data_IF_300294775468
#
_entry.id   IF_300294775468
#
_cell.length_a   1.000
_cell.length_b   1.000
_cell.length_c   1.000
_cell.angle_alpha   90.00
_cell.angle_beta   90.00
_cell.angle_gamma   90.00
#
_symmetry.space_group_name_H-M   'P 1'
#
loop_
_entity.id
_entity.type
_entity.pdbx_description
1 polymer ?
#
# COMPACT_ATOMS: atom_id res chain seq x y z
N UNK A 1 32.12 -83.61 19.58
CA UNK A 1 30.85 -83.80 18.49
C UNK A 1 29.83 -82.58 19.36
N UNK A 2 28.77 -83.06 20.29
CA UNK A 2 27.56 -82.33 20.37
C UNK A 2 27.72 -81.44 21.13
N UNK A 3 28.50 -80.71 21.64
CA UNK A 3 28.66 -79.43 22.83
C UNK A 3 28.74 -78.50 21.63
N UNK A 4 29.51 -78.71 20.45
CA UNK A 4 29.55 -77.35 19.51
C UNK A 4 28.67 -77.28 18.87
N UNK A 5 27.57 -78.08 18.79
CA UNK A 5 26.46 -78.11 17.93
C UNK A 5 25.79 -77.10 18.51
N UNK A 6 25.69 -77.42 20.08
CA UNK A 6 24.80 -76.52 21.09
C UNK A 6 25.01 -75.14 20.90
N UNK A 7 26.33 -74.87 20.94
CA UNK A 7 26.68 -73.86 21.24
C UNK A 7 26.55 -72.84 19.68
N UNK A 8 27.00 -73.33 18.55
CA UNK A 8 26.31 -72.48 17.71
C UNK A 8 24.78 -72.45 17.09
N UNK A 9 24.19 -73.62 17.27
CA UNK A 9 22.57 -73.27 17.94
C UNK A 9 22.19 -72.27 19.00
N UNK A 10 22.35 -72.20 19.84
CA UNK A 10 22.71 -70.65 21.06
C UNK A 10 22.86 -69.27 20.32
N UNK A 11 23.81 -69.46 19.64
CA UNK A 11 24.41 -68.16 19.01
C UNK A 11 23.67 -67.64 17.34
N UNK A 12 22.76 -68.64 17.00
CA UNK A 12 21.87 -68.36 15.53
C UNK A 12 20.70 -68.35 16.04
N UNK A 13 20.11 -68.87 17.78
CA UNK A 13 18.87 -67.76 18.28
C UNK A 13 18.97 -67.01 18.40
N UNK A 14 20.10 -66.44 19.57
CA UNK A 14 20.13 -65.14 19.73
C UNK A 14 20.61 -64.30 18.64
N UNK A 15 20.89 -64.46 17.40
CA UNK A 15 21.15 -63.67 16.44
C UNK A 15 20.00 -63.00 16.10
N UNK A 16 18.48 -63.99 15.72
CA UNK A 16 17.32 -64.04 15.03
C UNK A 16 16.98 -63.55 16.42
N UNK A 17 16.79 -63.46 17.56
CA UNK A 17 16.33 -62.62 18.22
C UNK A 17 16.30 -60.91 18.59
N UNK A 18 17.89 -60.99 17.90
CA UNK A 18 18.08 -59.59 18.08
C UNK A 18 17.75 -58.63 16.62
N UNK A 19 17.65 -59.65 15.72
CA UNK A 19 16.71 -58.82 14.12
C UNK A 19 15.77 -58.66 14.24
N UNK A 20 14.82 -59.79 15.11
CA UNK A 20 13.64 -59.76 15.43
C UNK A 20 13.09 -58.43 16.16
N UNK A 21 14.31 -57.99 17.20
CA UNK A 21 14.16 -56.75 18.40
C UNK A 21 14.07 -55.53 17.53
N UNK A 22 15.29 -55.35 16.38
CA UNK A 22 15.50 -54.60 15.17
C UNK A 22 14.06 -54.17 14.60
N UNK A 23 13.65 -55.28 14.14
CA UNK A 23 12.97 -55.25 13.04
C UNK A 23 11.58 -54.57 13.69
N UNK A 24 10.79 -54.78 14.96
CA UNK A 24 10.02 -54.05 15.70
C UNK A 24 10.22 -52.48 16.05
N UNK A 25 11.60 -52.05 16.39
CA UNK A 25 11.85 -50.96 16.83
C UNK A 25 11.67 -50.06 15.75
N UNK A 26 12.11 -50.77 14.03
CA UNK A 26 12.25 -49.99 12.96
C UNK A 26 10.57 -49.65 12.80
N UNK A 27 9.44 -50.87 13.15
CA UNK A 27 8.38 -50.89 12.70
C UNK A 27 7.36 -49.50 14.29
N UNK A 28 7.94 -49.47 14.72
CA UNK A 28 7.41 -48.67 15.88
C UNK A 28 8.14 -47.31 15.42
N UNK A 29 8.73 -46.62 14.63
CA UNK A 29 10.08 -45.62 14.40
C UNK A 29 9.01 -45.42 13.33
N UNK A 30 8.64 -46.18 12.14
CA UNK A 30 7.50 -45.62 11.02
C UNK A 30 5.97 -45.85 11.16
N UNK A 31 5.53 -46.30 12.44
CA UNK A 31 4.16 -45.92 12.57
C UNK A 31 3.74 -44.87 13.72
N UNK A 32 5.01 -43.30 14.07
CA UNK A 32 4.45 -42.66 14.01
C UNK A 32 3.88 -41.69 13.14
N UNK A 33 2.63 -41.81 13.01
CA UNK A 33 1.69 -41.06 12.12
C UNK A 33 1.87 -39.40 12.58
N UNK A 34 1.93 -38.42 11.41
CA UNK A 34 2.15 -37.12 11.90
C UNK A 34 0.67 -37.01 12.48
N UNK A 35 1.19 -36.05 13.68
CA UNK A 35 0.51 -35.64 14.27
C UNK A 35 0.08 -34.24 13.88
N UNK A 36 -1.19 -34.08 13.57
CA UNK A 36 -1.75 -32.45 13.28
C UNK A 36 -1.14 -31.72 14.33
N UNK A 37 -0.47 -30.84 14.31
CA UNK A 37 -0.08 -30.01 15.26
C UNK A 37 -1.34 -29.37 15.52
N UNK A 38 -1.40 -29.21 17.12
CA UNK A 38 -2.11 -28.64 18.11
C UNK A 38 -1.58 -27.34 18.16
N UNK A 39 -2.29 -26.17 18.12
CA UNK A 39 -2.07 -24.86 18.24
C UNK A 39 -1.00 -24.66 19.36
N UNK A 40 0.45 -23.92 19.35
CA UNK A 40 1.00 -23.63 20.38
C UNK A 40 0.24 -22.89 21.65
N UNK A 41 0.26 -23.20 22.76
CA UNK A 41 0.32 -22.28 23.97
C UNK A 41 1.13 -21.15 24.32
N UNK A 42 1.89 -20.93 23.94
CA UNK A 42 3.02 -19.94 24.26
C UNK A 42 3.27 -18.94 23.60
N UNK A 43 3.40 -17.45 24.21
CA UNK A 43 3.85 -16.43 23.33
C UNK A 43 4.85 -16.32 22.51
N UNK A 44 4.92 -16.98 21.57
CA UNK A 44 5.86 -17.07 20.29
C UNK A 44 6.70 -15.79 19.83
N UNK A 45 5.68 -14.63 20.39
CA UNK A 45 6.39 -13.56 19.41
C UNK A 45 7.76 -13.15 19.97
N UNK A 46 8.17 -13.29 21.24
CA UNK A 46 9.94 -12.89 21.84
C UNK A 46 10.61 -13.17 21.40
N UNK A 47 10.73 -14.99 21.41
CA UNK A 47 11.57 -15.71 20.79
C UNK A 47 12.27 -15.94 19.29
N UNK A 48 11.27 -14.72 18.48
CA UNK A 48 11.65 -15.11 17.05
C UNK A 48 12.40 -13.85 16.32
N UNK A 49 11.70 -12.65 17.05
CA UNK A 49 12.16 -11.18 17.21
C UNK A 49 13.60 -11.06 17.32
N UNK A 50 13.89 -10.64 16.13
CA UNK A 50 16.04 -9.50 16.04
C UNK A 50 15.39 -8.30 15.51
N UNK A 51 16.11 -7.75 16.14
CA UNK A 51 16.28 -6.17 15.42
C UNK A 51 17.55 -6.15 15.00
N UNK A 52 17.92 -5.32 13.91
CA UNK A 52 18.97 -5.50 12.70
C UNK A 52 18.63 -4.05 12.44
N UNK A 53 20.58 -3.91 12.15
CA UNK A 53 20.39 -2.33 11.41
C UNK A 53 19.92 -2.48 9.83
N UNK A 54 19.54 -1.40 8.84
CA UNK A 54 18.64 -1.31 8.20
C UNK A 54 19.95 -1.32 6.66
N UNK A 55 20.31 -2.14 5.49
CA UNK A 55 21.20 -2.06 4.61
C UNK A 55 20.45 -0.65 3.84
N UNK A 56 21.35 -0.17 2.80
CA UNK A 56 21.27 0.80 2.00
C UNK A 56 21.34 0.71 0.81
N UNK A 57 21.10 0.54 -0.17
CA UNK A 57 21.63 0.37 -1.46
C UNK A 57 22.63 1.27 -2.11
N UNK A 58 23.90 0.39 -2.41
CA UNK A 58 24.46 1.24 -2.94
C UNK A 58 24.84 2.74 -4.10
N UNK A 59 23.50 2.67 -5.02
CA UNK A 59 22.30 3.49 -5.88
C UNK A 59 21.21 3.48 -5.43
N UNK A 60 20.63 4.94 -5.65
CA UNK A 60 19.58 5.00 -5.39
C UNK A 60 18.84 6.31 -6.48
N UNK A 61 17.27 5.73 -6.99
CA UNK A 61 16.64 6.71 -8.39
C UNK A 61 15.57 7.28 -6.64
N UNK A 62 15.22 8.45 -7.39
CA UNK A 62 13.94 9.09 -7.06
C UNK A 62 13.11 9.83 -8.58
N UNK A 63 12.51 9.09 -9.49
CA UNK A 63 11.76 9.15 -10.21
C UNK A 63 12.96 9.70 -11.89
N UNK A 64 13.49 8.94 -11.67
CA UNK A 64 14.93 9.39 -12.95
C UNK A 64 16.16 9.90 -12.44
N UNK A 65 15.95 10.35 -10.90
CA UNK A 65 16.83 11.63 -10.70
C UNK A 65 17.75 10.38 -9.69
N UNK A 66 19.02 10.89 -9.79
CA UNK A 66 20.36 10.55 -8.40
C UNK A 66 20.15 11.02 -7.27
N UNK A 67 20.07 9.76 -6.28
CA UNK A 67 19.62 10.06 -4.78
C UNK A 67 21.72 10.25 -4.48
N UNK A 68 21.87 11.36 -4.04
CA UNK A 68 23.58 11.41 -3.43
C UNK A 68 23.61 10.69 -2.07
N UNK A 69 23.41 9.50 -2.20
CA UNK A 69 23.78 8.63 -0.82
C UNK A 69 25.72 8.93 -0.18
N UNK A 70 26.11 9.72 -1.26
CA UNK A 70 27.39 9.93 -0.49
C UNK A 70 27.55 11.32 0.32
N UNK A 71 26.56 12.05 0.44
CA UNK A 71 26.32 13.07 1.40
C UNK A 71 25.72 12.15 2.75
N UNK A 72 26.70 12.25 4.13
CA UNK A 72 26.54 11.75 5.27
C UNK A 72 25.06 11.89 5.38
N UNK A 73 24.71 13.53 5.70
CA UNK A 73 23.18 13.66 5.74
C UNK A 73 22.29 13.06 5.38
N UNK A 74 22.66 13.23 3.63
CA UNK A 74 21.35 12.22 3.02
C UNK A 74 21.29 11.01 3.40
N UNK A 75 22.56 10.06 3.70
CA UNK A 75 22.20 8.84 4.01
C UNK A 75 21.64 8.38 5.47
N UNK A 76 22.03 9.31 6.46
CA UNK A 76 21.37 8.98 7.81
C UNK A 76 19.76 9.54 8.01
N UNK A 77 19.62 10.74 6.87
CA UNK A 77 18.37 10.71 6.60
C UNK A 77 17.44 9.82 6.19
N UNK A 78 17.90 9.33 5.04
CA UNK A 78 17.14 8.05 4.71
C UNK A 78 17.21 6.95 5.12
N UNK A 79 18.36 6.45 6.37
CA UNK A 79 18.24 5.54 7.50
C UNK A 79 17.40 5.53 8.31
N UNK A 80 17.18 7.01 8.52
CA UNK A 80 16.32 7.39 9.82
C UNK A 80 14.89 6.71 9.43
N UNK A 81 14.15 7.16 7.76
CA UNK A 81 12.88 6.85 7.56
C UNK A 81 12.52 5.22 7.25
N UNK A 82 14.12 4.90 6.64
CA UNK A 82 13.73 3.51 6.54
C UNK A 82 13.74 2.83 8.02
N UNK A 83 14.30 2.95 8.97
CA UNK A 83 14.48 2.17 10.69
C UNK A 83 12.95 2.60 11.14
N UNK A 84 12.32 3.98 10.87
CA UNK A 84 11.00 4.28 11.22
C UNK A 84 9.85 2.97 10.62
N UNK A 85 10.34 2.66 9.38
CA UNK A 85 9.15 2.10 8.33
C UNK A 85 9.31 0.53 8.59
N UNK A 86 10.39 0.18 9.00
CA UNK A 86 10.78 -1.29 9.09
C UNK A 86 10.53 -1.31 10.57
N UNK A 87 10.40 -0.55 11.63
CA UNK A 87 10.32 -1.33 13.20
C UNK A 87 8.91 -0.49 13.22
N UNK A 88 8.20 -0.16 12.69
CA UNK A 88 6.26 0.12 12.59
C UNK A 88 5.94 -0.80 11.77
N UNK A 89 6.27 -2.43 12.40
CA UNK A 89 5.71 -3.31 11.11
C UNK A 89 3.95 -3.22 11.18
N UNK A 90 3.55 -3.26 12.09
CA UNK A 90 1.97 -3.26 11.72
C UNK A 90 1.35 -2.31 11.11
N UNK A 91 2.04 -0.82 10.58
CA UNK A 91 1.43 -0.33 9.72
C UNK A 91 1.88 0.00 8.46
N UNK A 92 3.56 -1.00 7.94
CA UNK A 92 3.99 -1.30 6.53
C UNK A 92 3.24 -2.34 6.62
N UNK A 93 2.78 -3.68 7.51
CA UNK A 93 2.02 -5.14 6.69
C UNK A 93 0.57 -3.81 6.37
N UNK A 94 -0.03 -2.84 7.00
CA UNK A 94 -1.14 -2.63 6.41
C UNK A 94 -0.82 -1.22 4.98
N UNK A 95 0.06 -0.56 4.95
CA UNK A 95 0.58 -0.33 3.45
C UNK A 95 0.81 -1.15 2.73
N UNK A 96 1.82 -1.80 3.00
CA UNK A 96 1.47 -3.31 1.55
C UNK A 96 0.22 -3.80 0.71
N UNK A 97 -0.91 -4.31 1.92
CA UNK A 97 -1.92 -4.81 1.88
C UNK A 97 -2.87 -3.77 1.10
N UNK A 98 -2.43 -2.53 1.52
CA UNK A 98 -3.44 -0.76 0.40
C UNK A 98 -2.79 -0.91 -0.53
N UNK A 99 -1.43 -0.47 -0.77
CA UNK A 99 -0.80 -0.52 -2.30
C UNK A 99 -1.32 -1.71 -3.04
N UNK A 100 -0.92 -2.49 -2.51
CA UNK A 100 -1.61 -3.70 -3.85
C UNK A 100 -3.37 -3.45 -4.39
N UNK A 101 -4.03 -3.07 -3.43
CA UNK A 101 -5.73 -2.26 -3.73
C UNK A 101 -5.56 -1.21 -4.35
N UNK A 102 -4.73 -0.03 -4.11
CA UNK A 102 -4.82 1.19 -4.74
C UNK A 102 -3.68 1.62 -5.75
N UNK A 103 -2.26 1.27 -5.64
CA UNK A 103 -1.58 1.40 -7.14
C UNK A 103 -2.13 0.76 -8.58
N UNK A 104 -2.85 -0.47 -8.99
CA UNK A 104 -3.71 0.09 -9.95
C UNK A 104 -4.52 0.89 -10.35
N UNK A 105 -5.11 1.47 -9.66
CA UNK A 105 -5.77 2.71 -10.04
C UNK A 105 -5.16 4.16 -10.06
N UNK A 106 -3.91 4.36 -9.14
CA UNK A 106 -3.18 5.35 -9.33
C UNK A 106 -2.54 5.10 -10.77
N UNK A 107 -1.28 3.81 -11.05
CA UNK A 107 -0.57 4.09 -11.72
C UNK A 107 -0.74 4.23 -13.35
N UNK A 108 -2.08 3.91 -13.61
CA UNK A 108 -2.57 4.07 -15.34
C UNK A 108 -2.55 5.70 -15.41
N UNK A 109 -3.32 6.19 -14.30
CA UNK A 109 -3.53 7.81 -14.45
C UNK A 109 -1.74 8.45 -14.11
N UNK A 110 -1.31 8.15 -13.49
CA UNK A 110 0.52 8.46 -14.12
C UNK A 110 1.28 8.62 -14.85
N UNK A 111 0.81 7.15 -15.78
CA UNK A 111 1.63 7.10 -16.90
C UNK A 111 0.72 8.02 -18.03
N UNK A 112 -0.53 8.31 -17.61
CA UNK A 112 -1.09 8.34 -18.85
C UNK A 112 -0.85 10.31 -18.68
N UNK A 113 -0.06 10.30 -17.69
CA UNK A 113 -0.03 12.31 -17.30
C UNK A 113 1.38 12.33 -17.85
N UNK A 114 2.43 10.98 -17.84
CA UNK A 114 3.61 11.16 -18.33
C UNK A 114 4.15 11.99 -16.54
N UNK A 115 3.98 11.37 -15.37
CA UNK A 115 4.36 11.62 -14.29
C UNK A 115 5.23 10.32 -13.98
N UNK A 116 6.11 10.32 -13.59
CA UNK A 116 7.01 9.14 -13.02
C UNK A 116 6.01 8.25 -12.05
N UNK A 117 6.30 7.04 -12.14
CA UNK A 117 6.10 6.23 -11.11
C UNK A 117 5.93 6.35 -9.78
N UNK A 118 6.90 6.32 -9.58
CA UNK A 118 7.47 6.90 -8.31
C UNK A 118 7.09 7.77 -7.47
N UNK A 119 5.77 8.78 -8.34
CA UNK A 119 5.43 9.75 -7.45
C UNK A 119 4.17 8.95 -6.64
N UNK A 120 3.45 7.36 -6.94
CA UNK A 120 2.73 6.61 -6.47
C UNK A 120 2.87 6.97 -5.23
N UNK A 121 4.64 6.83 -4.55
CA UNK A 121 4.67 6.40 -3.29
C UNK A 121 4.78 8.24 -2.24
N UNK A 122 4.29 8.95 -3.38
CA UNK A 122 3.74 10.33 -2.67
C UNK A 122 2.68 10.36 -1.73
N UNK A 123 1.38 9.56 -2.20
CA UNK A 123 0.36 8.94 -1.69
C UNK A 123 0.06 8.38 -0.77
N UNK A 124 1.23 7.54 -0.34
CA UNK A 124 1.78 6.38 0.90
C UNK A 124 1.86 7.65 1.57
N UNK A 125 2.87 8.88 1.62
CA UNK A 125 3.50 9.33 2.84
C UNK A 125 2.15 10.61 3.20
N UNK A 126 1.61 11.05 2.05
CA UNK A 126 0.49 11.79 2.11
C UNK A 126 -0.27 11.61 3.67
N UNK A 127 -0.87 9.87 3.03
CA UNK A 127 -2.39 9.73 3.59
C UNK A 127 -2.10 8.01 4.24
N UNK A 128 -1.04 7.16 3.94
CA UNK A 128 -1.13 5.95 4.08
C UNK A 128 -2.63 5.01 3.11
N UNK A 129 -2.52 5.64 1.85
CA UNK A 129 -3.41 5.59 0.97
C UNK A 129 -4.88 5.04 1.71
N UNK A 130 -5.55 6.18 2.22
CA UNK A 130 -6.58 6.79 2.86
C UNK A 130 -7.32 7.64 2.76
N UNK A 131 -8.69 7.92 3.18
CA UNK A 131 -9.18 8.84 2.78
C UNK A 131 -9.36 9.71 4.05
N UNK A 132 -8.05 10.37 4.42
CA UNK A 132 -7.37 10.93 5.59
C UNK A 132 -7.69 12.49 5.37
N UNK A 133 -8.02 13.13 6.83
CA UNK A 133 -8.44 14.38 7.07
C UNK A 133 -7.01 15.11 7.80
N UNK A 134 -6.58 15.77 7.60
CA UNK A 134 -5.08 16.52 8.33
C UNK A 134 -5.90 17.26 9.09
N UNK A 135 -5.26 17.67 10.11
CA UNK A 135 -5.55 18.95 11.26
C UNK A 135 -5.90 20.55 9.91
N UNK A 136 -4.93 20.65 9.22
CA UNK A 136 -5.12 21.63 8.64
C UNK A 136 -5.98 21.45 7.35
N UNK A 137 -6.73 20.83 7.27
CA UNK A 137 -7.48 20.34 6.50
C UNK A 137 -7.21 20.00 4.85
N UNK A 138 -6.07 19.06 4.55
CA UNK A 138 -5.65 18.78 3.51
C UNK A 138 -6.71 17.30 3.18
N UNK A 139 -7.04 16.64 2.56
CA UNK A 139 -8.33 15.84 2.09
C UNK A 139 -7.68 14.93 1.33
N UNK A 140 -8.02 13.33 1.85
CA UNK A 140 -7.92 12.55 0.37
C UNK A 140 -6.40 11.61 0.96
N UNK A 141 -6.51 10.94 -0.46
CA UNK A 141 -5.21 10.41 -1.07
C UNK A 141 -3.56 10.99 -1.49
N UNK A 142 -4.08 12.53 -1.76
CA UNK A 142 -3.12 13.15 -2.13
C UNK A 142 -2.87 14.26 -0.99
N UNK A 143 -3.82 14.25 0.35
CA UNK A 143 -4.07 15.29 1.40
C UNK A 143 -3.95 17.02 0.64
N UNK A 144 -5.24 17.59 -0.09
CA UNK A 144 -4.98 18.37 -1.02
C UNK A 144 -6.17 19.48 0.17
N UNK A 145 -5.55 20.47 0.11
CA UNK A 145 -5.92 21.92 1.00
C UNK A 145 -6.95 22.30 -0.07
N UNK A 146 -7.93 22.70 0.38
CA UNK A 146 -9.43 23.00 -0.58
C UNK A 146 -9.07 24.03 -1.48
N UNK A 147 -7.96 24.82 -1.50
CA UNK A 147 -7.34 25.73 -2.62
C UNK A 147 -6.84 25.16 -3.70
N UNK A 148 -5.62 24.41 -2.77
CA UNK A 148 -4.61 23.30 -4.38
C UNK A 148 -5.88 22.71 -5.06
N UNK A 149 -6.80 22.00 -4.49
CA UNK A 149 -7.58 21.40 -4.92
C UNK A 149 -8.61 22.47 -6.16
N UNK A 150 -9.02 23.11 -5.95
CA UNK A 150 -9.95 23.98 -6.46
C UNK A 150 -8.92 24.28 -7.95
N UNK A 151 -7.76 25.06 -7.43
CA UNK A 151 -6.69 25.56 -8.32
C UNK A 151 -6.24 24.08 -9.78
N UNK A 152 -6.01 22.77 -8.97
CA UNK A 152 -5.91 21.98 -9.60
C UNK A 152 -6.91 21.48 -10.35
N UNK A 153 -8.34 22.20 -10.39
CA UNK A 153 -9.73 21.81 -11.01
C UNK A 153 -10.31 20.59 -10.48
N UNK A 154 -10.37 20.37 -9.27
CA UNK A 154 -11.52 19.71 -8.42
C UNK A 154 -12.32 20.46 -7.71
N UNK A 155 -13.29 19.75 -7.88
CA UNK A 155 -14.95 20.44 -7.18
C UNK A 155 -14.89 20.28 -6.03
N UNK A 156 -14.82 21.25 -4.78
CA UNK A 156 -14.79 21.47 -3.61
C UNK A 156 -15.46 22.14 -3.16
N UNK A 157 -17.36 21.85 -2.75
CA UNK A 157 -18.47 22.33 -1.81
C UNK A 157 -18.87 21.31 -1.03
N UNK A 158 -20.04 21.86 -0.45
CA UNK A 158 -20.88 21.30 0.69
C UNK A 158 -21.77 19.63 -0.15
N UNK A 159 -21.79 19.86 -1.19
CA UNK A 159 -22.72 18.44 -1.71
C UNK A 159 -21.44 17.69 -2.28
N UNK A 160 -20.07 18.07 -2.90
CA UNK A 160 -19.83 17.55 -3.66
C UNK A 160 -17.89 18.07 -3.04
N UNK A 161 -17.36 16.44 -2.87
CA UNK A 161 -15.83 16.77 -2.61
C UNK A 161 -14.92 16.19 -3.27
N UNK A 162 -14.67 16.11 -4.68
CA UNK A 162 -13.91 15.51 -5.56
C UNK A 162 -12.38 15.15 -4.95
N UNK A 163 -11.79 15.84 -3.68
CA UNK A 163 -10.51 15.44 -3.08
C UNK A 163 -10.48 13.98 -2.41
N UNK A 164 -11.55 13.40 -2.07
CA UNK A 164 -12.49 12.61 -1.67
C UNK A 164 -12.71 11.56 -2.99
N UNK A 165 -12.49 11.52 -4.19
CA UNK A 165 -12.02 10.88 -5.58
C UNK A 165 -10.80 10.42 -5.83
N UNK A 166 -10.65 9.13 -5.60
CA UNK A 166 -9.16 8.91 -5.81
C UNK A 166 -8.69 9.14 -7.45
N UNK A 167 -9.82 8.51 -8.23
CA UNK A 167 -9.36 8.78 -9.89
C UNK A 167 -9.17 10.30 -10.13
N UNK A 168 -10.30 12.10 -9.69
CA UNK A 168 -9.83 12.56 -9.66
C UNK A 168 -8.96 13.13 -8.93
N UNK A 169 -8.61 13.02 -7.99
CA UNK A 169 -7.31 13.61 -7.20
C UNK A 169 -6.02 13.20 -7.21
N UNK A 170 -5.84 12.22 -7.79
CA UNK A 170 -5.04 11.71 -8.75
C UNK A 170 -4.57 12.68 -9.77
N UNK A 171 -5.44 12.61 -10.71
CA UNK A 171 -5.55 13.45 -12.06
C UNK A 171 -5.35 15.22 -11.73
N UNK A 172 -5.79 15.33 -10.61
CA UNK A 172 -5.09 16.88 -9.65
C UNK A 172 -3.99 16.91 -9.27
N UNK A 173 -3.26 15.89 -8.58
CA UNK A 173 -2.07 15.75 -8.01
C UNK A 173 -0.84 15.86 -9.59
N UNK A 174 -1.39 14.88 -10.40
CA UNK A 174 -0.94 15.27 -11.59
C UNK A 174 -0.34 16.15 -12.18
N UNK A 175 -1.07 17.30 -12.21
CA UNK A 175 -1.82 18.68 -13.13
C UNK A 175 -0.18 19.33 -11.88
N UNK A 176 -0.47 19.33 -10.84
CA UNK A 176 0.28 20.18 -9.81
C UNK A 176 1.93 20.05 -9.70
N UNK A 177 2.04 18.43 -10.16
CA UNK A 177 3.20 17.91 -10.02
C UNK A 177 4.03 18.23 -11.15
N UNK A 178 3.52 17.99 -12.39
CA UNK A 178 3.88 18.42 -14.03
C UNK A 178 4.33 20.13 -13.68
N UNK A 179 3.14 20.99 -13.46
CA UNK A 179 3.74 22.18 -13.27
C UNK A 179 4.54 22.71 -12.69
N UNK A 180 5.07 21.97 -11.09
CA UNK A 180 5.81 22.06 -10.42
C UNK A 180 6.96 21.53 -10.78
N UNK A 181 7.14 20.75 -11.97
CA UNK A 181 8.11 19.97 -12.81
C UNK A 181 9.38 21.31 -13.17
N UNK A 182 8.02 21.73 -14.43
CA UNK A 182 8.09 22.20 -15.51
C UNK A 182 8.74 23.78 -14.57
N UNK A 183 8.87 24.05 -13.19
CA UNK A 183 8.98 25.33 -12.46
C UNK A 183 10.54 25.17 -12.48
N UNK A 184 10.58 24.01 -11.62
CA UNK A 184 12.19 23.55 -10.88
C UNK A 184 12.64 22.59 -11.57
N UNK A 185 12.82 21.97 -12.77
CA UNK A 185 13.22 21.02 -13.28
C UNK A 185 13.91 19.66 -12.77
N UNK A 186 13.29 19.80 -11.38
CA UNK A 186 13.67 18.18 -10.28
C UNK A 186 12.26 18.00 -9.87
N UNK A 187 11.97 16.60 -9.85
CA UNK A 187 10.69 16.12 -9.35
C UNK A 187 10.63 15.81 -7.90
N UNK A 188 12.45 16.05 -6.83
CA UNK A 188 12.61 16.10 -6.09
C UNK A 188 11.98 17.18 -5.02
N UNK A 189 11.84 18.48 -6.29
CA UNK A 189 11.49 19.98 -5.90
C UNK A 189 10.34 19.88 -6.18
N UNK A 190 9.69 19.41 -7.31
CA UNK A 190 8.41 19.52 -7.14
C UNK A 190 7.83 18.51 -6.49
N UNK A 191 8.15 17.46 -6.15
CA UNK A 191 7.94 16.65 -4.70
C UNK A 191 7.55 17.96 -3.18
N UNK A 192 8.77 18.25 -3.02
CA UNK A 192 8.89 19.42 -1.53
C UNK A 192 8.04 20.23 -2.14
N UNK A 193 7.98 21.20 -2.97
CA UNK A 193 6.75 22.32 -3.42
C UNK A 193 5.58 21.95 -2.48
N UNK A 194 5.41 19.96 -3.33
CA UNK A 194 4.02 19.82 -2.97
C UNK A 194 3.28 19.94 -1.39
N UNK A 195 4.68 19.46 -0.45
CA UNK A 195 4.26 19.27 1.25
C UNK A 195 4.03 21.04 1.97
N UNK A 196 5.40 21.70 1.15
CA UNK A 196 5.44 23.20 1.57
C UNK A 196 4.71 24.24 1.08
N UNK A 197 4.36 24.23 0.17
CA UNK A 197 3.72 24.96 -1.27
C UNK A 197 5.03 25.41 -1.90
N UNK A 198 4.31 26.00 -2.67
CA UNK A 198 5.88 26.60 -4.16
C UNK A 198 6.08 28.07 -3.49
N UNK A 199 5.05 28.97 -3.17
CA UNK A 199 5.73 30.12 -2.27
C UNK A 199 7.00 29.74 -1.19
N UNK A 200 6.39 28.45 0.21
CA UNK A 200 7.33 28.43 0.84
C UNK A 200 8.97 27.47 0.22
N UNK A 201 8.57 27.07 -0.56
CA UNK A 201 9.91 26.75 -1.57
C UNK A 201 10.75 27.48 -1.56
N UNK A 202 9.92 28.71 -2.68
CA UNK A 202 10.62 29.86 -3.53
C UNK A 202 11.46 30.12 -2.49
N UNK A 203 10.77 30.64 -1.32
CA UNK A 203 11.41 31.92 -0.32
C UNK A 203 12.89 31.11 0.52
N UNK A 204 12.83 29.77 0.27
CA UNK A 204 14.18 28.82 0.93
C UNK A 204 14.94 28.85 -0.32
N UNK A 205 14.56 28.53 -1.92
CA UNK A 205 15.13 28.74 -2.96
C UNK A 205 16.39 30.26 -2.76
N UNK A 206 15.22 31.01 -2.60
CA UNK A 206 16.06 32.56 -2.38
C UNK A 206 16.86 32.78 -1.29
N UNK A 207 16.45 32.52 -0.21
CA UNK A 207 17.03 32.99 0.68
C UNK A 207 18.85 32.11 0.91
N UNK A 208 18.40 30.50 0.52
CA UNK A 208 19.88 29.67 0.34
C UNK A 208 20.77 29.91 -0.85
N UNK A 209 20.27 30.62 -1.88
CA UNK A 209 20.76 30.33 -3.07
C UNK A 209 21.07 29.33 -3.53
N UNK A 210 20.13 28.46 -3.69
CA UNK A 210 20.04 26.90 -4.16
C UNK A 210 18.93 26.25 -4.25
N UNK A 211 18.72 25.71 -5.35
CA UNK A 211 17.75 24.77 -6.09
C UNK A 211 17.76 23.28 -6.23
N UNK A 212 18.49 22.66 -5.17
CA UNK A 212 18.61 21.50 -5.05
C UNK A 212 17.44 21.04 -3.62
N UNK A 213 17.18 19.89 -3.67
CA UNK A 213 16.09 19.32 -2.25
C UNK A 213 17.24 19.22 -1.22
N UNK A 214 18.07 18.36 -2.04
CA UNK A 214 19.29 17.27 -0.80
C UNK A 214 20.35 18.44 -0.49
N UNK A 215 20.76 19.65 -0.68
CA UNK A 215 21.52 20.77 -0.56
C UNK A 215 20.47 22.03 0.23
N UNK A 216 19.12 21.57 0.23
CA UNK A 216 18.41 22.92 0.63
C UNK A 216 18.21 22.52 2.19
N UNK A 217 18.29 23.58 3.15
CA UNK A 217 18.03 23.79 4.35
C UNK A 217 16.66 23.79 4.71
N UNK A 218 15.83 22.48 4.28
CA UNK A 218 14.23 22.93 5.28
C UNK A 218 13.63 22.48 6.73
N UNK A 219 12.26 22.65 6.43
CA UNK A 219 12.14 22.07 7.89
C UNK A 219 11.75 21.05 7.93
N UNK A 220 11.08 20.50 9.38
CA UNK A 220 11.19 19.22 9.74
C UNK A 220 10.33 18.26 8.87
N UNK A 221 9.68 18.75 8.67
CA UNK A 221 8.24 18.13 7.70
C UNK A 221 8.69 17.68 6.16
N UNK A 222 9.58 18.88 5.53
CA UNK A 222 9.43 18.97 4.06
C UNK A 222 11.14 18.31 3.93
N UNK A 223 12.16 18.61 4.76
CA UNK A 223 13.39 17.89 4.93
C UNK A 223 12.94 16.66 4.72
N UNK A 224 11.95 16.14 5.30
CA UNK A 224 11.96 14.26 5.61
C UNK A 224 11.28 13.62 4.55
N UNK A 225 10.10 15.00 3.72
CA UNK A 225 9.43 13.91 3.06
C UNK A 225 9.81 13.12 1.77
N UNK A 226 11.30 13.33 1.00
CA UNK A 226 11.60 12.94 0.11
C UNK A 226 12.35 11.63 0.81
N UNK A 227 12.87 11.51 1.63
CA UNK A 227 13.44 10.26 2.71
C UNK A 227 12.28 9.44 2.87
N UNK A 228 11.28 9.86 3.36
CA UNK A 228 10.21 9.42 3.63
C UNK A 228 9.54 8.24 2.38
N UNK A 229 9.41 9.02 1.43
CA UNK A 229 9.08 8.72 0.19
C UNK A 229 9.92 7.37 -0.38
N UNK A 230 11.23 7.31 -0.51
CA UNK A 230 12.07 6.50 -0.86
C UNK A 230 12.46 5.75 0.14
N UNK A 231 12.11 5.48 1.35
CA UNK A 231 11.79 4.52 1.87
C UNK A 231 10.69 4.03 2.01
N UNK A 232 9.55 4.39 2.06
CA UNK A 232 8.45 3.79 1.70
C UNK A 232 8.52 3.17 -0.33
N UNK A 233 9.38 3.33 -1.28
CA UNK A 233 9.62 3.26 -2.37
C UNK A 233 10.13 1.90 -1.83
N UNK A 234 11.40 1.68 -1.50
CA UNK A 234 12.35 0.36 -0.95
C UNK A 234 11.55 -0.65 -0.57
N UNK A 235 10.71 -0.52 1.01
CA UNK A 235 10.15 -1.65 1.32
C UNK A 235 9.17 -1.79 0.41
N UNK A 236 8.53 -0.70 0.14
CA UNK A 236 7.05 -1.81 -0.90
C UNK A 236 7.50 -2.40 -2.20
N UNK A 237 8.35 -1.95 -2.73
CA UNK A 237 9.21 -2.34 -4.26
C UNK A 237 9.66 -3.94 -3.91
N UNK A 238 10.61 -4.05 -2.55
CA UNK A 238 11.01 -5.18 -2.43
C UNK A 238 10.82 -5.31 -0.52
N UNK A 239 9.87 -5.70 -0.59
CA UNK A 239 9.28 -6.14 1.16
C UNK A 239 9.97 -7.22 2.20
N UNK A 240 10.58 -8.09 0.68
CA UNK A 240 11.70 -9.31 1.62
C UNK A 240 12.61 -8.54 2.07
N UNK A 241 13.65 -7.90 1.55
CA UNK A 241 15.03 -7.08 1.85
C UNK A 241 14.56 -6.39 3.12
N UNK A 242 13.83 -5.67 3.56
CA UNK A 242 13.14 -5.70 4.99
C UNK A 242 12.47 -6.06 5.84
N UNK A 243 12.55 -7.37 5.76
CA UNK A 243 12.07 -8.29 6.56
C UNK A 243 10.50 -9.09 6.37
N UNK A 244 9.70 -7.95 5.81
CA UNK A 244 8.27 -8.47 5.63
C UNK A 244 7.69 -9.46 4.62
N UNK A 245 7.49 -10.81 4.85
CA UNK A 245 6.81 -11.62 4.43
C UNK A 245 5.38 -11.82 4.18
N UNK A 246 4.87 -11.58 3.28
CA UNK A 246 3.36 -11.42 2.92
C UNK A 246 3.13 -11.92 1.90
N UNK A 247 2.13 -13.10 2.11
CA UNK A 247 1.22 -13.73 1.17
C UNK A 247 0.30 -13.45 -0.25
N UNK A 248 -0.26 -13.36 -1.33
CA UNK A 248 -0.84 -12.71 -2.12
C UNK A 248 -2.28 -12.36 -1.52
N UNK A 249 -2.59 -13.84 -0.48
CA UNK A 249 -4.21 -13.87 -0.51
C UNK A 249 -4.66 -12.50 1.12
N UNK A 250 -2.85 -12.51 1.57
CA UNK A 250 -3.21 -11.71 2.76
C UNK A 250 -3.38 -10.36 2.41
N UNK A 251 -3.07 -9.91 0.94
CA UNK A 251 -2.82 -8.36 0.22
C UNK A 251 -4.28 -8.01 0.11
N UNK A 252 -4.81 -6.48 0.49
CA UNK A 252 -5.72 -6.07 -0.23
C UNK A 252 -5.85 -5.95 -1.68
N UNK A 253 -7.12 -6.87 -2.44
CA UNK A 253 -7.06 -6.59 -3.58
C UNK A 253 -8.37 -5.35 -4.13
N UNK A 254 -8.58 -4.98 -5.69
CA UNK A 254 -9.27 -4.02 -5.59
C UNK A 254 -10.61 -4.76 -5.37
N UNK A 255 -11.64 -4.16 -5.32
CA UNK A 255 -13.12 -4.32 -4.99
C UNK A 255 -13.79 -4.01 -6.63
N UNK A 256 -14.14 -4.81 -7.29
CA UNK A 256 -14.94 -4.94 -9.10
C UNK A 256 -16.18 -3.78 -8.67
N UNK A 257 -16.30 -2.80 -9.22
CA UNK A 257 -16.91 -2.17 -9.78
C UNK A 257 -17.60 -1.46 -10.74
N UNK A 258 -19.19 -0.99 -10.89
CA UNK A 258 -19.63 -0.14 -11.84
C UNK A 258 -19.51 1.09 -11.86
N UNK A 259 -20.09 1.58 -13.07
CA UNK A 259 -20.43 3.30 -12.77
C UNK A 259 -21.58 3.83 -13.16
N UNK A 260 -22.28 4.42 -12.63
CA UNK A 260 -24.01 4.91 -12.84
C UNK A 260 -24.38 6.25 -13.17
N UNK A 261 -24.45 6.71 -14.24
CA UNK A 261 -24.51 8.32 -14.80
C UNK A 261 -25.76 8.99 -14.18
N UNK A 262 -25.54 10.04 -13.36
CA UNK A 262 -26.08 10.82 -12.91
C UNK A 262 -25.72 12.08 -13.18
N UNK A 263 -27.11 12.94 -14.00
CA UNK A 263 -26.63 14.01 -14.84
C UNK A 263 -28.22 15.31 -14.06
N UNK A 264 -28.76 14.80 -13.03
CA UNK A 264 -29.68 15.27 -12.39
C UNK A 264 -29.71 15.23 -10.78
N UNK A 265 -31.11 15.70 -10.55
CA UNK A 265 -31.14 15.67 -8.72
C UNK A 265 -31.18 14.49 -8.15
N UNK A 266 -30.83 13.98 -6.79
CA UNK A 266 -30.72 12.86 -6.17
C UNK A 266 -31.33 13.48 -4.94
N UNK A 267 -32.59 13.34 -4.63
CA UNK A 267 -33.34 13.91 -3.35
C UNK A 267 -33.07 12.86 -2.30
N UNK A 268 -32.57 11.89 -1.96
CA UNK A 268 -31.91 10.61 -1.20
C UNK A 268 -30.96 9.55 -1.50
N UNK A 269 -30.27 10.18 -1.14
CA UNK A 269 -28.93 8.54 -1.72
C UNK A 269 -28.99 7.57 -0.88
N UNK A 270 -29.85 6.86 0.21
CA UNK A 270 -30.19 5.92 0.21
C UNK A 270 -31.07 5.20 -0.32
N UNK A 271 -32.13 6.21 -0.85
CA UNK A 271 -33.23 5.52 -1.74
C UNK A 271 -32.26 5.30 -3.24
N UNK A 272 -31.73 6.12 -3.21
CA UNK A 272 -30.87 6.13 -4.45
C UNK A 272 -29.92 4.62 -4.50
N UNK A 273 -29.47 4.77 -3.18
CA UNK A 273 -28.85 2.87 -2.94
C UNK A 273 -29.65 1.58 -3.21
N UNK A 274 -30.63 1.99 -2.55
CA UNK A 274 -31.40 0.49 -2.65
C UNK A 274 -31.59 0.19 -3.88
N UNK A 275 -31.96 0.93 -4.89
CA UNK A 275 -32.19 0.47 -6.35
C UNK A 275 -31.24 -0.38 -6.67
N UNK A 276 -29.56 -0.65 -6.14
CA UNK A 276 -28.35 -1.09 -6.62
C UNK A 276 -28.52 -2.03 -5.49
N UNK A 277 -29.60 -2.36 -4.56
CA UNK A 277 -29.30 -3.76 -3.97
C UNK A 277 -27.89 -3.12 -2.67
N UNK A 278 -27.88 -2.12 -2.81
CA UNK A 278 -26.65 -1.63 -1.79
C UNK A 278 -27.20 -0.46 -0.25
N UNK A 279 -26.80 -0.73 0.51
CA UNK A 279 -26.77 0.35 1.36
C UNK A 279 -25.88 1.46 1.44
N UNK A 280 -26.61 2.52 2.08
CA UNK A 280 -26.35 4.22 2.20
C UNK A 280 -24.92 3.83 2.39
N UNK A 281 -24.45 3.16 3.77
CA UNK A 281 -22.77 3.60 3.90
C UNK A 281 -21.97 2.51 3.07
N UNK A 282 -22.29 1.46 2.19
CA UNK A 282 -21.84 1.12 0.87
C UNK A 282 -21.34 2.28 0.11
N UNK A 283 -22.57 2.97 -0.79
CA UNK A 283 -22.66 4.21 -1.33
C UNK A 283 -21.48 4.98 -0.71
N UNK A 284 -21.66 5.49 0.56
CA UNK A 284 -20.46 6.21 0.86
C UNK A 284 -19.02 5.85 1.09
N UNK A 285 -18.85 4.42 1.08
CA UNK A 285 -17.76 3.86 1.35
C UNK A 285 -17.08 3.97 -0.46
N UNK A 286 -17.74 3.77 -1.20
CA UNK A 286 -17.14 3.77 -2.54
C UNK A 286 -17.06 5.37 -3.24
N UNK A 287 -18.14 6.12 -2.87
CA UNK A 287 -18.82 7.36 -3.07
C UNK A 287 -18.13 8.59 -1.64
N UNK A 288 -17.10 7.99 -0.91
CA UNK A 288 -16.84 9.24 0.06
C UNK A 288 -16.68 10.79 -0.72
N UNK A 289 -16.56 11.43 -2.13
CA UNK A 289 -16.78 12.52 -2.57
C UNK A 289 -18.05 13.06 -2.72
N UNK A 290 -19.41 12.34 -2.20
CA UNK A 290 -20.64 12.78 -1.92
C UNK A 290 -20.63 12.86 -0.44
N UNK A 291 -20.81 14.32 -0.55
CA UNK A 291 -20.68 14.79 0.78
C UNK A 291 -22.06 15.16 2.08
N UNK A 292 -23.39 14.85 1.07
CA UNK A 292 -24.57 15.36 1.61
C UNK A 292 -24.91 14.00 1.51
N UNK A 293 -26.37 14.08 2.02
CA UNK A 293 -27.52 13.01 1.92
C UNK A 293 -28.37 12.91 0.24
N UNK A 294 -27.89 14.18 -0.47
CA UNK A 294 -29.06 14.45 -1.44
C UNK A 294 -27.44 15.21 -2.25
N UNK A 295 -28.61 15.34 -3.46
CA UNK A 295 -27.82 16.13 -4.09
C UNK A 295 -28.51 17.11 -5.56
N UNK A 296 -28.36 18.60 -5.14
CA UNK A 296 -29.58 19.50 -5.91
C UNK A 296 -29.05 19.30 -7.44
N UNK A 297 -27.83 19.59 -8.18
CA UNK A 297 -26.95 19.35 -9.46
C UNK A 297 -27.53 20.38 -10.27
N UNK A 298 -28.41 21.34 -9.69
CA UNK A 298 -29.02 22.79 -10.43
C UNK A 298 -28.32 22.92 -11.57
N UNK A 299 -26.60 22.96 -11.92
CA UNK A 299 -25.87 22.98 -13.24
C UNK A 299 -26.25 21.46 -14.06
N UNK A 300 -27.02 20.92 -13.46
CA UNK A 300 -26.74 19.21 -14.63
C UNK A 300 -25.56 18.78 -14.87
N UNK A 301 -24.42 18.90 -14.01
CA UNK A 301 -23.35 18.71 -14.26
C UNK A 301 -23.48 17.10 -13.98
N UNK A 302 -22.98 16.22 -14.77
CA UNK A 302 -22.84 15.12 -14.90
C UNK A 302 -21.77 14.44 -13.89
N UNK A 303 -22.32 13.29 -13.07
CA UNK A 303 -20.98 12.46 -12.38
C UNK A 303 -21.28 11.05 -12.25
N UNK A 304 -20.53 10.47 -11.96
CA UNK A 304 -20.19 9.09 -12.08
C UNK A 304 -20.20 8.38 -10.44
N UNK A 305 -21.32 7.52 -10.26
CA UNK A 305 -21.54 6.68 -9.02
C UNK A 305 -20.72 5.13 -9.73
N UNK A 306 -19.48 4.86 -8.12
CA UNK A 306 -19.27 3.79 -8.10
C UNK A 306 -20.30 2.75 -7.60
N UNK A 307 -20.78 1.92 -7.93
CA UNK A 307 -21.32 0.77 -7.24
C UNK A 307 -20.85 -0.45 -7.09
N UNK A 308 -20.04 -1.06 -6.29
CA UNK A 308 -19.63 -2.50 -6.56
C UNK A 308 -20.50 -3.35 -6.71
N UNK A 309 -19.88 -4.26 -7.08
CA UNK A 309 -20.90 -5.79 -7.39
C UNK A 309 -21.56 -6.45 -6.35
N UNK A 310 -22.15 -7.96 -6.90
CA UNK A 310 -22.91 -8.05 -5.92
C UNK A 310 -21.61 -9.26 -5.56
N UNK A 311 -21.74 -9.64 -3.80
CA UNK A 311 -21.04 -10.33 -3.58
C UNK A 311 -19.86 -9.58 -2.83
N UNK A 312 -19.34 -8.37 -3.22
CA UNK A 312 -18.37 -7.70 -2.29
C UNK A 312 -18.17 -7.49 -0.58
N UNK A 313 -19.38 -7.87 -0.31
CA UNK A 313 -19.13 -7.72 0.87
C UNK A 313 -18.71 -9.08 1.77
N UNK A 314 -19.24 -10.32 1.31
CA UNK A 314 -18.77 -11.68 1.59
C UNK A 314 -17.32 -11.95 0.93
N UNK A 315 -16.55 -11.32 0.48
CA UNK A 315 -15.48 -11.78 -0.28
C UNK A 315 -15.61 -12.49 -1.99
N UNK A 316 -16.69 -12.89 -2.20
CA UNK A 316 -16.84 -13.72 -3.37
C UNK A 316 -16.64 -13.13 -4.29
N UNK A 317 -16.72 -12.08 -4.98
CA UNK A 317 -16.88 -11.53 -5.92
C UNK A 317 -15.68 -12.25 -7.12
N UNK A 318 -14.57 -12.79 -6.39
CA UNK A 318 -14.04 -13.59 -7.14
C UNK A 318 -13.96 -14.99 -8.08
N UNK A 319 -15.18 -15.31 -7.51
CA UNK A 319 -15.63 -16.69 -7.65
C UNK A 319 -16.57 -17.16 -9.37
N UNK A 320 -17.12 -15.43 -9.59
CA UNK A 320 -17.74 -15.81 -10.99
C UNK A 320 -17.10 -15.04 -11.82
N UNK A 321 -16.88 -15.90 -13.15
CA UNK A 321 -16.46 -16.43 -14.41
C UNK A 321 -15.55 -14.97 -15.06
N UNK A 322 -14.60 -15.39 -15.52
CA UNK A 322 -14.19 -14.51 -16.35
C UNK A 322 -15.44 -13.44 -17.27
N UNK A 323 -14.64 -12.29 -16.88
CA UNK A 323 -15.78 -11.37 -17.30
C UNK A 323 -15.48 -10.28 -18.62
N UNK A 324 -14.31 -10.74 -19.24
CA UNK A 324 -13.88 -10.08 -20.03
C UNK A 324 -14.98 -9.52 -21.17
N UNK A 325 -15.90 -9.90 -21.36
CA UNK A 325 -17.11 -9.48 -22.30
C UNK A 325 -18.08 -8.59 -22.39
N UNK A 326 -18.11 -7.31 -21.29
CA UNK A 326 -19.10 -6.60 -20.90
C UNK A 326 -18.81 -4.87 -21.62
N UNK A 327 -18.75 -4.94 -22.55
CA UNK A 327 -18.97 -3.40 -23.52
C UNK A 327 -20.71 -3.41 -23.36
N UNK A 328 -21.14 -2.53 -22.20
CA UNK A 328 -22.54 -1.74 -22.56
C UNK A 328 -22.26 -0.78 -23.70
N UNK A 329 -23.04 -0.35 -24.49
CA UNK A 329 -23.17 0.36 -25.36
C UNK A 329 -23.84 1.70 -24.77
#
# INVERSE_FOLDING_TARGET
MKKTIIHTSRLLLGLIAISSLILITCLFIFARREAVPEKPDEIITAQRYAVYPVELPEELEFAGERVPLEYIDVRENLERELLINVYWQSHTLLLLKRANRYFPVIEPILRKNDVPDDMKYMAVAESDLTMAVSPDQAVGFWQFVSSAARENGLEVNREVDERYHIKKSTHAACRFLKESYDRYGSWAMAAASYNMGRSGLNEQINRQNVNNYYDLLLNEETGRFIYRILALKLILSDPGSYGFYIEPEDLYTEIPTYEVTVDGPVEDFADFASKYNINYKVLKMFNPWLRDNKLVNSAGKTYYIEIPRDGFRSGEYGAVEDWSSGRVE
#
